data_IF_217422102842
#
_entry.id   IF_217422102842
#
_cell.length_a   1.000
_cell.length_b   1.000
_cell.length_c   1.000
_cell.angle_alpha   90.00
_cell.angle_beta   90.00
_cell.angle_gamma   90.00
#
_symmetry.space_group_name_H-M   'P 1'
#
loop_
_entity.id
_entity.type
_entity.pdbx_description
1 polymer ?
#
# COMPACT_ATOMS: atom_id res chain seq x y z
N UNK A 1 13.38 -17.73 -15.36
CA UNK A 1 11.95 -16.54 -15.34
C UNK A 1 11.13 -16.60 -14.59
N UNK A 2 11.45 -15.34 -13.49
CA UNK A 2 10.24 -15.22 -12.27
C UNK A 2 9.44 -13.85 -12.29
N UNK A 3 8.35 -14.13 -13.51
CA UNK A 3 7.43 -13.32 -13.83
C UNK A 3 6.31 -13.08 -12.79
N UNK A 4 6.64 -13.09 -11.31
CA UNK A 4 5.43 -13.15 -10.36
C UNK A 4 6.52 -12.08 -9.31
N UNK A 5 5.95 -10.79 -9.66
CA UNK A 5 6.40 -9.69 -8.78
C UNK A 5 5.20 -8.64 -9.08
N UNK A 6 3.68 -8.39 -8.14
CA UNK A 6 3.12 -7.70 -7.48
C UNK A 6 2.57 -7.26 -8.61
N UNK A 7 0.73 -7.49 -8.67
CA UNK A 7 -0.12 -6.59 -8.75
C UNK A 7 -1.29 -7.13 -7.80
N UNK A 8 -1.25 -6.34 -6.60
CA UNK A 8 -1.95 -6.94 -5.57
C UNK A 8 -3.48 -6.73 -5.86
N UNK A 9 -3.76 -5.48 -6.47
CA UNK A 9 -5.75 -5.71 -6.61
C UNK A 9 -5.42 -5.02 -8.02
N UNK A 10 -6.32 -5.69 -9.03
CA UNK A 10 -6.20 -5.56 -10.68
C UNK A 10 -6.64 -3.62 -10.68
N UNK A 11 -5.83 -2.98 -11.56
CA UNK A 11 -5.74 -2.09 -11.79
C UNK A 11 -6.88 -0.98 -11.91
N UNK A 12 -7.75 -1.12 -12.38
CA UNK A 12 -9.42 -1.31 -12.45
C UNK A 12 -9.66 -0.92 -11.51
N UNK A 13 -10.05 -2.12 -10.23
CA UNK A 13 -10.56 -1.95 -9.10
C UNK A 13 -10.30 -0.87 -8.22
N UNK A 14 -8.35 -0.44 -8.83
CA UNK A 14 -7.42 0.56 -7.79
C UNK A 14 -8.28 2.01 -8.18
N UNK A 15 -8.63 2.44 -10.08
CA UNK A 15 -8.60 3.18 -10.28
C UNK A 15 -10.18 3.55 -9.65
N UNK A 16 -10.98 2.88 -9.69
CA UNK A 16 -12.34 2.76 -9.15
C UNK A 16 -12.55 3.25 -7.73
N UNK A 17 -11.86 2.21 -6.66
CA UNK A 17 -11.43 2.65 -5.25
C UNK A 17 -10.80 4.63 -5.02
N UNK A 18 -9.77 4.51 -5.82
CA UNK A 18 -9.44 6.04 -5.82
C UNK A 18 -10.65 7.32 -6.17
N UNK A 19 -11.12 6.34 -7.23
CA UNK A 19 -12.66 7.64 -7.28
C UNK A 19 -13.86 7.57 -6.35
N UNK A 20 -13.81 6.94 -5.74
CA UNK A 20 -15.04 6.36 -4.94
C UNK A 20 -14.72 6.94 -3.59
N UNK A 21 -13.51 6.29 -2.95
CA UNK A 21 -13.25 6.34 -1.70
C UNK A 21 -12.07 6.96 -1.34
N UNK A 22 -10.84 6.96 -1.91
CA UNK A 22 -9.60 7.56 -1.18
C UNK A 22 -9.84 9.13 -1.74
N UNK A 23 -9.80 9.45 -3.40
CA UNK A 23 -9.33 11.07 -2.88
C UNK A 23 -10.63 11.63 -2.41
N UNK A 24 -11.98 11.34 -2.54
CA UNK A 24 -12.61 11.90 -1.86
C UNK A 24 -12.95 12.11 -0.43
N UNK A 25 -11.86 11.00 -0.04
CA UNK A 25 -11.52 11.06 1.60
C UNK A 25 -10.39 12.11 1.90
N UNK A 26 -9.44 12.19 0.68
CA UNK A 26 -8.35 13.00 0.99
C UNK A 26 -8.79 14.21 1.04
N UNK A 27 -9.43 15.10 -0.08
CA UNK A 27 -10.00 15.81 -0.14
C UNK A 27 -10.77 16.47 0.70
N UNK A 28 -11.59 15.83 1.70
CA UNK A 28 -12.62 16.30 2.49
C UNK A 28 -11.89 16.24 3.64
N UNK A 29 -10.57 15.37 4.13
CA UNK A 29 -9.70 15.44 5.36
C UNK A 29 -9.03 16.78 5.81
N UNK A 30 -8.66 16.76 7.37
CA UNK A 30 -7.93 18.13 7.50
C UNK A 30 -7.01 18.48 6.99
N UNK A 31 -6.15 17.99 6.52
CA UNK A 31 -4.95 17.96 5.96
C UNK A 31 -4.43 19.32 5.54
N UNK A 32 -3.47 19.54 5.12
CA UNK A 32 -2.71 20.99 4.89
C UNK A 32 -2.68 20.52 2.74
N UNK A 33 -2.98 21.60 1.95
CA UNK A 33 -2.96 21.42 0.86
C UNK A 33 -1.89 21.27 0.13
N UNK A 34 -1.01 20.95 0.94
CA UNK A 34 0.57 19.87 0.49
C UNK A 34 0.73 18.99 0.51
N UNK A 35 -0.52 18.73 1.18
CA UNK A 35 -0.29 17.28 2.11
C UNK A 35 -1.38 15.83 0.94
N UNK A 36 -2.03 16.47 0.75
CA UNK A 36 -3.46 16.14 -0.01
C UNK A 36 -2.58 16.05 -1.34
N UNK A 37 -2.15 17.29 -1.85
CA UNK A 37 -1.52 17.13 -3.53
C UNK A 37 -0.05 15.90 -3.50
N UNK A 38 0.42 15.67 -2.48
CA UNK A 38 1.23 14.56 -2.03
C UNK A 38 0.18 13.23 -2.14
N UNK A 39 -0.55 13.35 -0.85
CA UNK A 39 -1.38 11.72 -1.22
C UNK A 39 -1.86 11.49 -1.94
N UNK A 40 -2.51 12.37 -2.77
CA UNK A 40 -3.43 12.12 -4.02
C UNK A 40 -2.17 11.44 -5.27
N UNK A 41 -1.23 12.08 -5.11
CA UNK A 41 -0.07 11.85 -5.72
C UNK A 41 0.69 10.83 -5.72
N UNK A 42 0.81 10.22 -4.38
CA UNK A 42 1.42 8.78 -4.34
C UNK A 42 0.64 7.90 -4.47
N UNK A 43 -0.83 8.12 -4.40
CA UNK A 43 -1.82 7.35 -4.59
C UNK A 43 -1.75 7.36 -6.06
N UNK A 44 -1.89 8.17 -7.07
CA UNK A 44 -1.63 7.98 -8.66
C UNK A 44 -0.35 7.16 -8.89
N UNK A 45 0.60 7.49 -8.54
CA UNK A 45 2.11 6.90 -8.75
C UNK A 45 1.99 5.32 -8.59
N UNK A 46 1.07 5.12 -7.66
CA UNK A 46 1.16 3.28 -7.42
C UNK A 46 0.07 2.80 -8.40
N UNK A 47 -0.81 3.57 -9.05
CA UNK A 47 -1.82 2.69 -9.51
C UNK A 47 -1.21 2.58 -11.06
N UNK A 48 -0.63 3.96 -11.17
CA UNK A 48 -0.24 4.03 -12.73
C UNK A 48 1.18 2.72 -12.54
N UNK A 49 2.07 2.58 -11.42
CA UNK A 49 3.17 1.46 -12.01
C UNK A 49 2.03 0.02 -12.30
N UNK A 50 1.18 -0.09 -11.39
CA UNK A 50 0.36 -1.26 -11.69
C UNK A 50 -0.55 -1.48 -13.59
N UNK A 51 -0.91 -0.43 -14.02
CA UNK A 51 -1.47 -0.24 -14.88
C UNK A 51 -0.47 -0.49 -16.30
N UNK A 52 0.81 -0.33 -15.79
CA UNK A 52 2.05 -0.53 -16.91
C UNK A 52 2.30 -2.01 -16.81
N UNK A 53 1.80 -2.61 -16.00
CA UNK A 53 2.18 -4.06 -16.38
C UNK A 53 0.90 -5.00 -16.71
N UNK A 54 -0.27 -4.60 -17.23
CA UNK A 54 -1.47 -4.44 -18.27
C UNK A 54 -0.80 -5.08 -19.67
N UNK A 55 -0.95 -6.15 -19.94
CA UNK A 55 -0.84 -6.41 -21.47
C UNK A 55 -1.42 -6.24 -22.70
N UNK A 56 -3.01 -6.31 -22.55
CA UNK A 56 -3.61 -5.28 -23.39
C UNK A 56 -3.40 -4.02 -23.48
N UNK A 57 -3.00 -2.85 -24.77
CA UNK A 57 -2.70 -1.92 -24.96
C UNK A 57 -4.51 -0.71 -24.64
N UNK A 58 -5.03 -1.33 -25.22
CA UNK A 58 -6.30 -0.33 -25.09
C UNK A 58 -6.85 0.33 -23.54
N UNK A 59 -7.17 -1.29 -22.80
CA UNK A 59 -7.21 -1.08 -21.42
C UNK A 59 -6.57 -0.29 -20.63
N UNK A 60 -5.06 -0.72 -21.22
CA UNK A 60 -4.03 0.88 -20.42
C UNK A 60 -4.27 1.93 -20.93
N UNK A 61 -4.46 1.94 -22.28
CA UNK A 61 -4.52 3.49 -22.24
C UNK A 61 -5.87 3.97 -21.59
N UNK A 62 -7.12 3.70 -21.41
CA UNK A 62 -8.33 3.83 -21.03
C UNK A 62 -7.69 4.08 -19.19
N UNK A 63 -7.42 2.90 -18.40
CA UNK A 63 -6.99 3.17 -17.42
C UNK A 63 -6.20 4.75 -17.39
N UNK A 64 -5.71 4.28 -17.88
CA UNK A 64 -4.28 5.46 -17.63
C UNK A 64 -4.65 7.03 -17.88
N UNK A 65 -6.00 6.94 -18.58
CA UNK A 65 -6.51 8.27 -19.01
C UNK A 65 -7.44 8.48 -18.22
N UNK A 66 -8.10 7.31 -17.68
CA UNK A 66 -9.25 7.31 -16.34
C UNK A 66 -8.31 8.08 -15.00
N UNK A 67 -7.21 7.08 -14.62
CA UNK A 67 -6.29 8.04 -13.61
C UNK A 67 -6.30 9.23 -13.23
N UNK A 68 -5.47 9.80 -15.07
CA UNK A 68 -4.94 11.40 -15.06
C UNK A 68 -6.20 11.84 -15.05
N UNK A 69 -7.52 11.95 -15.75
CA UNK A 69 -8.56 12.43 -15.06
C UNK A 69 -9.16 13.20 -14.30
N UNK A 70 -9.34 11.62 -13.42
CA UNK A 70 -9.35 11.96 -11.90
C UNK A 70 -8.64 12.63 -11.25
N UNK A 71 -7.53 12.60 -11.01
CA UNK A 71 -6.38 13.40 -10.67
C UNK A 71 -6.53 14.90 -10.77
N UNK A 72 -6.51 15.25 -12.00
CA UNK A 72 -6.80 16.55 -13.10
C UNK A 72 -7.90 17.21 -11.82
N UNK A 73 -8.78 16.29 -11.72
CA UNK A 73 -10.39 16.96 -11.00
C UNK A 73 -10.14 17.45 -9.78
N UNK A 74 -9.36 16.39 -8.60
CA UNK A 74 -9.12 16.50 -7.53
C UNK A 74 -8.26 17.92 -7.31
N UNK A 75 -7.62 17.81 -8.30
CA UNK A 75 -5.91 19.16 -7.90
C UNK A 75 -6.48 20.28 -8.41
N UNK A 76 -7.80 20.31 -9.53
CA UNK A 76 -8.61 21.19 -9.55
C UNK A 76 -9.34 22.29 -8.83
N UNK A 77 -10.39 20.96 -7.84
CA UNK A 77 -11.06 21.51 -6.95
C UNK A 77 -9.99 21.89 -5.44
N UNK A 78 -8.87 21.38 -5.58
CA UNK A 78 -8.02 22.24 -4.60
C UNK A 78 -8.11 23.84 -4.48
N UNK A 79 -7.98 23.59 -6.09
CA UNK A 79 -7.19 24.99 -6.65
C UNK A 79 -5.79 25.11 -6.32
N UNK A 80 -5.13 24.16 -7.18
CA UNK A 80 -3.27 24.50 -6.76
C UNK A 80 -2.96 25.04 -8.42
N UNK A 81 -2.15 25.58 -7.76
CA UNK A 81 -1.28 26.55 -8.99
C UNK A 81 -0.65 24.93 -9.72
N UNK A 82 -0.02 25.48 -11.06
CA UNK A 82 0.45 24.21 -12.18
C UNK A 82 2.38 24.01 -11.15
N UNK A 83 2.77 25.08 -10.56
CA UNK A 83 3.58 24.95 -9.60
C UNK A 83 3.79 24.50 -8.57
N UNK A 84 3.06 23.98 -7.77
CA UNK A 84 2.80 23.58 -6.44
C UNK A 84 2.58 21.88 -7.12
N UNK A 85 1.76 21.65 -7.91
CA UNK A 85 1.94 20.48 -8.63
C UNK A 85 3.07 19.75 -9.14
N UNK A 86 3.49 19.96 -9.59
CA UNK A 86 4.66 19.94 -10.22
C UNK A 86 6.06 19.49 -9.39
N UNK A 87 5.81 20.28 -7.65
CA UNK A 87 6.51 20.52 -6.66
C UNK A 87 6.25 18.99 -5.72
N UNK A 88 4.99 18.60 -5.34
CA UNK A 88 4.58 17.85 -5.31
C UNK A 88 5.23 16.65 -5.74
N UNK A 89 4.55 16.57 -7.07
CA UNK A 89 4.94 15.72 -7.87
C UNK A 89 6.42 15.25 -7.84
N UNK A 90 6.90 16.43 -8.18
CA UNK A 90 8.81 15.96 -7.91
C UNK A 90 9.28 15.30 -6.51
N UNK A 91 8.75 15.74 -5.76
CA UNK A 91 9.26 15.61 -4.06
C UNK A 91 8.86 14.45 -3.74
N UNK A 92 7.89 13.53 -4.32
CA UNK A 92 7.18 12.47 -4.03
C UNK A 92 7.82 11.07 -5.57
N UNK A 93 7.94 11.54 -6.55
CA UNK A 93 8.67 10.80 -7.13
C UNK A 93 10.35 10.69 -6.80
N UNK A 94 11.02 11.72 -6.13
CA UNK A 94 12.07 11.37 -5.22
C UNK A 94 12.02 10.57 -4.28
N UNK A 95 11.07 10.54 -3.32
CA UNK A 95 10.39 9.52 -2.05
C UNK A 95 10.40 8.05 -2.73
N UNK A 96 9.58 8.23 -4.03
CA UNK A 96 9.69 6.84 -4.38
C UNK A 96 10.89 6.67 -4.65
N UNK A 97 11.86 6.92 -5.69
CA UNK A 97 13.07 6.17 -5.78
C UNK A 97 14.41 6.01 -4.67
N UNK A 98 14.02 6.89 -4.00
CA UNK A 98 15.04 6.54 -2.35
C UNK A 98 14.43 5.28 -1.75
N UNK A 99 13.51 4.78 -1.96
CA UNK A 99 13.18 3.50 -0.97
C UNK A 99 12.68 2.65 -2.18
N UNK A 100 13.31 3.04 -3.23
CA UNK A 100 13.47 1.80 -4.71
C UNK A 100 15.02 1.59 -3.99
N UNK A 101 15.62 2.19 -4.15
CA UNK A 101 17.25 2.08 -3.57
C UNK A 101 17.55 1.59 -2.32
N UNK A 102 16.90 2.19 -1.55
CA UNK A 102 16.51 1.06 -0.41
C UNK A 102 16.86 -0.31 0.00
N UNK A 103 15.20 -0.51 -1.09
CA UNK A 103 14.76 -1.86 -0.63
C UNK A 103 16.10 -2.16 -1.99
N UNK A 104 16.83 -2.33 -2.93
CA UNK A 104 17.52 -3.09 -4.04
C UNK A 104 19.27 -3.18 -2.94
N UNK A 105 19.23 -2.17 -2.05
CA UNK A 105 20.30 -1.96 -1.44
C UNK A 105 20.40 -3.18 0.07
N UNK A 106 18.81 -3.45 0.06
CA UNK A 106 18.52 -4.21 1.80
C UNK A 106 18.40 -5.45 0.90
N UNK A 107 18.22 -5.95 0.00
CA UNK A 107 18.68 -7.39 -0.55
C UNK A 107 19.11 -7.95 0.38
N UNK A 108 19.18 -8.93 1.37
CA UNK A 108 20.25 -10.00 2.30
C UNK A 108 20.30 -10.99 1.29
N UNK A 109 21.20 -11.24 0.92
CA UNK A 109 21.55 -12.61 0.27
C UNK A 109 21.14 -13.81 1.92
N UNK A 110 20.30 -14.61 1.11
CA UNK A 110 19.80 -15.20 2.25
C UNK A 110 20.67 -16.35 2.73
N UNK A 111 20.93 -15.96 4.09
CA UNK A 111 21.73 -16.50 4.69
C UNK A 111 20.06 -17.27 5.89
N UNK A 112 20.20 -18.29 5.65
CA UNK A 112 19.47 -19.16 6.56
C UNK A 112 20.29 -19.02 8.12
N UNK A 113 20.67 -18.45 8.67
CA UNK A 113 20.74 -18.37 10.27
C UNK A 113 19.64 -19.46 10.87
N UNK A 114 19.70 -20.23 11.04
CA UNK A 114 18.75 -20.94 12.09
C UNK A 114 19.03 -20.49 13.49
N UNK A 115 18.77 -19.25 13.82
CA UNK A 115 18.28 -18.78 14.96
C UNK A 115 17.23 -19.77 15.60
N UNK A 116 16.46 -20.38 16.96
CA UNK A 116 15.46 -20.84 17.30
C UNK A 116 15.09 -19.72 17.73
N UNK A 117 13.96 -19.81 16.19
CA UNK A 117 12.44 -18.44 16.80
C UNK A 117 11.74 -19.40 17.43
N UNK A 118 11.46 -18.59 18.34
CA UNK A 118 10.18 -18.33 19.56
C UNK A 118 9.23 -19.16 19.67
N UNK A 119 8.64 -19.71 20.27
CA UNK A 119 7.22 -20.34 19.73
C UNK A 119 6.36 -18.81 19.66
N UNK A 120 6.25 -18.03 20.65
CA UNK A 120 6.26 -16.56 19.97
C UNK A 120 6.09 -16.08 18.75
N UNK A 121 7.22 -15.71 18.23
CA UNK A 121 7.71 -15.24 16.64
C UNK A 121 7.05 -16.41 15.88
N UNK A 122 7.11 -17.89 15.86
CA UNK A 122 6.06 -18.58 14.84
C UNK A 122 4.67 -18.55 14.88
N UNK A 123 3.90 -18.00 16.30
CA UNK A 123 2.63 -17.70 16.31
C UNK A 123 2.42 -16.23 15.81
N UNK A 124 3.12 -15.35 16.11
CA UNK A 124 2.82 -14.21 15.48
C UNK A 124 3.22 -13.96 13.67
N UNK A 125 4.11 -15.19 13.36
CA UNK A 125 4.13 -14.77 11.93
C UNK A 125 2.94 -15.69 11.26
N UNK A 126 2.88 -16.27 11.88
CA UNK A 126 1.43 -17.94 11.56
C UNK A 126 0.39 -16.63 11.73
N UNK A 127 0.10 -16.05 12.30
CA UNK A 127 -1.53 -15.26 12.72
C UNK A 127 -1.15 -14.42 11.11
N UNK A 128 -0.16 -13.59 11.59
CA UNK A 128 -0.03 -12.44 10.45
C UNK A 128 -0.11 -13.38 8.67
N UNK A 129 0.50 -14.46 8.70
CA UNK A 129 0.10 -15.37 7.39
C UNK A 129 -1.13 -15.57 7.20
N UNK A 130 -1.93 -15.65 8.35
CA UNK A 130 -3.91 -15.77 8.46
C UNK A 130 -4.04 -14.36 8.07
N UNK A 131 -3.84 -13.58 8.56
CA UNK A 131 -4.50 -12.30 8.02
C UNK A 131 -4.24 -11.86 6.71
N UNK A 132 -3.24 -12.21 6.05
CA UNK A 132 -2.30 -12.02 4.67
C UNK A 132 -3.93 -12.73 3.48
N UNK A 133 -3.63 -13.83 4.16
CA UNK A 133 -4.22 -14.91 3.41
C UNK A 133 -5.74 -14.90 3.27
N UNK A 134 -6.50 -13.98 4.62
CA UNK A 134 -7.94 -13.55 4.67
C UNK A 134 -8.48 -12.19 4.06
N UNK A 135 -7.17 -11.57 3.68
CA UNK A 135 -7.19 -10.11 2.65
C UNK A 135 -7.49 -10.72 1.45
N UNK A 136 -6.10 -11.81 1.22
CA UNK A 136 -6.34 -11.88 -0.64
C UNK A 136 -7.37 -12.93 -0.62
N UNK A 137 -8.47 -13.60 0.06
CA UNK A 137 -9.46 -13.89 -0.15
C UNK A 137 -10.61 -13.34 -0.83
N UNK A 138 -10.75 -12.20 0.55
CA UNK A 138 -11.99 -11.78 0.14
C UNK A 138 -11.54 -9.99 -1.02
N UNK A 139 -10.46 -10.31 -1.45
CA UNK A 139 -9.60 -9.47 -2.27
C UNK A 139 -10.24 -9.86 -3.75
N UNK A 140 -9.94 -11.57 -3.82
CA UNK A 140 -10.23 -12.68 -4.70
C UNK A 140 -11.65 -12.83 -4.84
N UNK A 141 -12.91 -13.04 -4.06
CA UNK A 141 -13.68 -12.75 -3.92
C UNK A 141 -14.66 -11.59 -4.52
N UNK A 142 -14.23 -10.43 -4.73
CA UNK A 142 -14.68 -9.08 -4.98
C UNK A 142 -15.58 -8.87 -3.25
N UNK A 143 -15.10 -9.35 -2.61
CA UNK A 143 -16.04 -9.31 -1.29
C UNK A 143 -15.69 -7.65 -0.53
N UNK A 144 -16.12 -7.02 -0.41
CA UNK A 144 -15.74 -5.62 0.37
C UNK A 144 -15.83 -5.94 1.81
N UNK A 145 -15.30 -6.04 3.02
CA UNK A 145 -14.99 -5.91 3.83
C UNK A 145 -16.57 -5.23 4.70
N UNK A 146 -16.52 -5.98 5.78
CA UNK A 146 -17.71 -5.32 6.37
C UNK A 146 -16.99 -4.49 7.79
N UNK A 147 -17.54 -3.43 8.15
CA UNK A 147 -16.88 -2.73 9.61
C UNK A 147 -16.81 -3.52 10.53
N UNK A 148 -17.36 -4.77 10.77
CA UNK A 148 -17.27 -5.66 11.76
C UNK A 148 -15.87 -6.60 11.89
N UNK A 149 -15.50 -6.89 10.17
CA UNK A 149 -14.42 -7.61 9.32
C UNK A 149 -13.25 -6.56 9.64
N UNK A 150 -12.95 -5.30 9.66
CA UNK A 150 -12.18 -4.35 9.56
C UNK A 150 -12.26 -4.02 11.29
N UNK A 151 -13.00 -4.07 11.96
CA UNK A 151 -12.25 -4.05 12.96
C UNK A 151 -11.81 -5.30 13.76
N UNK A 152 -12.47 -6.46 13.09
CA UNK A 152 -11.59 -7.25 13.64
C UNK A 152 -10.36 -7.57 13.04
N UNK A 153 -10.05 -7.54 11.97
CA UNK A 153 -8.65 -7.33 11.72
C UNK A 153 -7.53 -6.58 12.37
N UNK A 154 -8.59 -5.19 12.58
CA UNK A 154 -7.55 -4.04 13.51
C UNK A 154 -7.28 -4.67 14.62
N UNK A 155 -8.18 -5.37 15.54
CA UNK A 155 -7.94 -5.66 16.90
C UNK A 155 -6.81 -6.80 16.84
N UNK A 156 -7.09 -7.75 15.63
CA UNK A 156 -5.65 -8.86 15.29
C UNK A 156 -4.28 -8.32 15.40
N UNK A 157 -4.10 -7.45 14.27
CA UNK A 157 -2.88 -6.41 14.27
C UNK A 157 -2.26 -5.92 15.22
N UNK A 158 -3.11 -4.55 16.21
CA UNK A 158 -2.85 -4.61 17.29
C UNK A 158 -2.42 -5.65 18.38
N UNK A 159 -3.07 -6.68 18.55
CA UNK A 159 -2.97 -7.94 19.38
C UNK A 159 -1.49 -8.46 19.22
N UNK A 160 -1.14 -8.50 17.86
CA UNK A 160 0.02 -9.01 17.35
C UNK A 160 1.17 -8.36 17.57
N UNK A 161 1.24 -6.85 17.45
CA UNK A 161 2.05 -5.52 17.99
C UNK A 161 2.54 -5.79 19.23
N UNK A 162 1.30 -6.08 19.79
CA UNK A 162 1.74 -6.19 21.90
C UNK A 162 2.56 -6.92 21.80
N UNK A 163 2.29 -8.23 21.31
CA UNK A 163 3.05 -9.70 21.54
C UNK A 163 4.57 -8.83 20.97
N UNK A 164 4.34 -8.78 19.73
CA UNK A 164 5.86 -8.73 18.89
C UNK A 164 6.56 -7.29 20.04
N UNK A 165 6.09 -6.56 20.68
CA UNK A 165 6.84 -5.61 21.21
C UNK A 165 7.29 -6.61 22.46
N UNK A 166 6.81 -7.20 23.61
CA UNK A 166 7.28 -8.07 24.14
C UNK A 166 8.71 -8.63 23.86
N UNK A 167 9.27 -9.33 22.28
CA UNK A 167 9.91 -9.72 21.74
C UNK A 167 10.95 -8.87 22.17
N UNK A 168 12.58 -9.90 22.38
CA UNK A 168 13.82 -8.88 21.78
C UNK A 168 13.75 -8.20 21.07
N UNK A 169 14.71 -7.29 20.73
CA UNK A 169 14.53 -6.84 19.42
C UNK A 169 15.61 -7.57 18.87
N UNK A 170 15.48 -7.85 17.07
CA UNK A 170 16.05 -8.48 16.46
C UNK A 170 15.49 -8.39 14.65
N UNK A 171 16.37 -8.63 14.09
CA UNK A 171 16.16 -8.05 12.40
C UNK A 171 14.66 -9.02 12.44
N UNK A 172 14.36 -10.30 13.00
CA UNK A 172 12.72 -10.61 13.09
C UNK A 172 11.60 -9.66 13.33
N UNK A 173 12.35 -8.99 14.38
CA UNK A 173 11.02 -8.42 15.43
C UNK A 173 10.53 -7.10 14.18
N UNK A 174 12.09 -6.31 13.27
CA UNK A 174 11.80 -5.15 12.79
C UNK A 174 10.97 -5.29 10.96
N UNK A 175 11.37 -6.78 10.77
CA UNK A 175 10.57 -7.68 9.73
C UNK A 175 9.36 -7.61 9.80
N UNK A 176 8.88 -8.30 10.93
CA UNK A 176 7.36 -8.65 11.38
C UNK A 176 6.67 -7.31 11.37
N UNK A 177 7.61 -6.06 12.06
CA UNK A 177 6.92 -4.66 12.03
C UNK A 177 6.66 -4.03 11.03
N UNK A 178 7.36 -3.84 9.59
CA UNK A 178 7.24 -3.74 8.91
C UNK A 178 6.21 -4.24 7.62
N UNK A 179 6.02 -5.38 8.13
CA UNK A 179 4.84 -6.80 7.58
C UNK A 179 3.28 -5.95 7.98
N UNK A 180 3.44 -5.47 9.31
CA UNK A 180 2.39 -5.24 9.95
C UNK A 180 1.91 -3.94 9.38
N UNK A 181 2.83 -2.99 9.21
CA UNK A 181 2.47 -1.63 8.68
C UNK A 181 1.87 -1.58 6.96
N UNK A 182 2.29 -2.72 6.36
CA UNK A 182 2.09 -3.29 4.66
C UNK A 182 0.57 -3.75 5.26
N UNK A 183 0.37 -4.52 5.79
CA UNK A 183 -1.01 -4.55 6.48
C UNK A 183 -2.00 -3.86 6.52
N UNK A 184 -1.88 -3.06 7.35
CA UNK A 184 -2.85 -1.43 7.60
C UNK A 184 -2.72 -1.00 6.59
N UNK A 185 -1.70 -0.49 6.05
CA UNK A 185 -2.13 0.17 4.80
C UNK A 185 -3.36 -0.13 3.40
N UNK A 186 -3.20 -1.38 3.47
CA UNK A 186 -4.30 -2.72 3.06
C UNK A 186 -5.43 -2.58 3.39
N UNK A 187 -5.89 -2.01 4.66
CA UNK A 187 -6.68 -2.57 5.58
C UNK A 187 -7.79 -0.56 5.43
N UNK A 188 -6.96 -0.19 5.27
CA UNK A 188 -7.54 1.72 4.54
C UNK A 188 -8.02 2.10 3.42
#
# INVERSE_FOLDING_TARGET
>A
MNEYKTVLVEPRVRVKMLEELVFPSIFRSSWHEEEKIRALFRHKLRVAESIKGIRDAEEREELCTALNALYSYYLALIGCSSSEVERGESAVKEEFKRIEIEVKASIPAQSESAEEVTASVRWIKARLGMVWAQLVKNASMHQSFTEDELDTFKKDLNRIELKLSEQPNSQVKVEIGEEIERLRELLL
#
